data_IF_601777824756
#
_entry.id   IF_601777824756
#
_cell.length_a   1.000
_cell.length_b   1.000
_cell.length_c   1.000
_cell.angle_alpha   90.00
_cell.angle_beta   90.00
_cell.angle_gamma   90.00
#
_symmetry.space_group_name_H-M   'P 1'
#
loop_
_entity.id
_entity.type
_entity.pdbx_description
1 polymer ?
#
# COMPACT_ATOMS: atom_id res chain seq x y z
N UNK A 1 -13.24 25.54 -10.31
CA UNK A 1 -13.73 23.67 -10.09
C UNK A 1 -12.03 23.01 -10.49
N UNK A 2 -11.27 23.41 -9.35
CA UNK A 2 -9.69 23.10 -9.27
C UNK A 2 -9.11 22.49 -8.30
N UNK A 3 -9.88 22.14 -7.48
CA UNK A 3 -9.10 21.27 -6.35
C UNK A 3 -8.03 20.08 -6.44
N UNK A 4 -8.73 19.33 -7.25
CA UNK A 4 -7.99 18.15 -7.86
C UNK A 4 -6.79 19.01 -8.86
N UNK A 5 -6.51 19.55 -9.34
CA UNK A 5 -5.57 20.04 -10.18
C UNK A 5 -4.27 20.75 -9.81
N UNK A 6 -4.73 21.36 -7.79
CA UNK A 6 -3.75 21.72 -7.23
C UNK A 6 -2.98 20.61 -6.57
N UNK A 7 -3.17 19.49 -6.56
CA UNK A 7 -2.55 18.19 -5.61
C UNK A 7 -1.21 17.89 -6.37
N UNK A 8 -0.52 17.85 -5.86
CA UNK A 8 0.85 17.05 -5.96
C UNK A 8 0.62 15.90 -6.25
N UNK A 9 0.01 15.31 -7.28
CA UNK A 9 -0.23 14.00 -8.22
C UNK A 9 1.24 13.01 -7.70
N UNK A 10 2.32 13.53 -7.84
CA UNK A 10 3.53 13.12 -7.96
C UNK A 10 3.64 12.59 -6.51
N UNK A 11 4.11 13.17 -5.44
CA UNK A 11 3.33 12.69 -4.03
C UNK A 11 2.92 11.50 -3.85
N UNK A 12 1.37 11.53 -4.45
CA UNK A 12 0.29 11.14 -4.23
C UNK A 12 0.65 9.65 -4.76
N UNK A 13 1.08 9.28 -5.58
CA UNK A 13 1.36 8.65 -5.98
C UNK A 13 2.54 7.57 -5.79
N UNK A 14 3.42 8.41 -5.31
CA UNK A 14 4.82 7.74 -4.92
C UNK A 14 4.37 7.60 -3.61
N UNK A 15 3.32 7.65 -2.39
CA UNK A 15 3.07 7.64 -0.92
C UNK A 15 1.75 6.28 -1.50
N UNK A 16 1.33 5.89 -2.84
CA UNK A 16 0.45 4.93 -2.98
C UNK A 16 1.42 3.91 -3.23
N UNK A 17 2.55 4.04 -3.83
CA UNK A 17 3.17 2.74 -4.43
C UNK A 17 3.83 2.01 -3.16
N UNK A 18 4.57 3.24 -2.40
CA UNK A 18 5.33 2.78 -1.42
C UNK A 18 4.45 2.40 -0.05
N UNK A 19 2.89 2.36 0.46
CA UNK A 19 1.89 1.98 1.10
C UNK A 19 1.60 0.33 0.53
N UNK A 20 1.59 0.36 -0.82
CA UNK A 20 1.46 -0.78 -1.31
C UNK A 20 2.51 -2.05 -0.83
N UNK A 21 3.33 -1.70 -1.09
CA UNK A 21 4.95 -2.28 -0.97
C UNK A 21 4.91 -3.06 0.79
N UNK A 22 4.73 -1.62 1.45
CA UNK A 22 4.86 -1.36 2.79
C UNK A 22 3.82 -2.70 3.39
N UNK A 23 2.80 -2.54 2.83
CA UNK A 23 1.57 -3.68 3.08
C UNK A 23 2.02 -4.77 2.45
N UNK A 24 2.57 -4.94 1.23
CA UNK A 24 2.98 -6.51 0.76
C UNK A 24 3.62 -7.50 1.50
N UNK A 25 4.50 -7.32 2.66
CA UNK A 25 5.27 -7.85 3.60
C UNK A 25 3.96 -8.40 4.93
N UNK A 26 3.57 -7.94 5.36
CA UNK A 26 2.78 -8.19 6.39
C UNK A 26 1.37 -8.88 5.62
N UNK A 27 0.94 -8.28 4.84
CA UNK A 27 0.02 -9.16 4.01
C UNK A 27 0.23 -10.52 3.90
N UNK A 28 1.24 -10.86 3.68
CA UNK A 28 2.39 -12.48 3.25
C UNK A 28 2.01 -13.18 4.50
N UNK A 29 2.47 -12.64 5.60
CA UNK A 29 2.56 -12.96 7.10
C UNK A 29 1.46 -13.21 7.51
N UNK A 30 0.19 -12.45 7.44
CA UNK A 30 -0.85 -12.24 7.98
C UNK A 30 -1.80 -13.65 7.43
N UNK A 31 -1.62 -13.61 5.93
CA UNK A 31 -2.43 -14.87 4.98
C UNK A 31 -1.71 -16.39 5.62
N UNK A 32 -0.27 -15.90 5.49
CA UNK A 32 -0.01 -17.51 6.05
C UNK A 32 -0.27 -17.82 7.17
N UNK A 33 -0.44 -16.78 8.25
CA UNK A 33 -0.82 -17.20 9.79
C UNK A 33 -2.40 -17.39 10.22
N UNK A 34 -2.96 -16.88 9.13
CA UNK A 34 -4.89 -17.09 9.05
C UNK A 34 -5.03 -18.54 8.42
N UNK A 35 -4.02 -19.54 7.70
CA UNK A 35 -3.70 -20.03 7.07
C UNK A 35 -3.45 -21.73 7.85
N UNK A 36 -3.51 -21.40 8.73
CA UNK A 36 -2.05 -22.32 9.70
C UNK A 36 -1.26 -23.05 8.90
N UNK A 37 -0.19 -22.03 8.07
CA UNK A 37 0.54 -22.38 7.33
C UNK A 37 1.96 -21.93 7.97
N UNK A 38 2.86 -22.72 7.37
CA UNK A 38 4.63 -22.63 7.48
C UNK A 38 5.12 -21.40 7.51
N UNK A 39 4.73 -20.55 8.92
CA UNK A 39 5.75 -19.26 9.24
C UNK A 39 7.20 -19.24 9.53
#
# INVERSE_FOLDING_TARGET
MDVLANINWEVVLQLTCLGLIVISGPIVIFVLAFRNGNL
#
